data_IF_702589907836
#
_entry.id   IF_702589907836
#
_cell.length_a   1.000
_cell.length_b   1.000
_cell.length_c   1.000
_cell.angle_alpha   90.00
_cell.angle_beta   90.00
_cell.angle_gamma   90.00
#
_symmetry.space_group_name_H-M   'P 1'
#
loop_
_entity.id
_entity.type
_entity.pdbx_description
1 polymer ?
#
# COMPACT_ATOMS: atom_id res chain seq x y z
N UNK A 1 -1.58 15.31 -9.83
CA UNK A 1 -1.04 13.69 -10.35
C UNK A 1 0.10 13.93 -11.25
N UNK A 2 1.17 13.07 -10.64
CA UNK A 2 2.33 12.89 -12.01
C UNK A 2 2.58 13.19 -13.16
N UNK A 3 1.35 13.09 -13.84
CA UNK A 3 0.99 13.48 -15.39
C UNK A 3 1.49 12.36 -16.13
N UNK A 4 1.61 10.86 -15.33
CA UNK A 4 2.14 9.34 -15.85
C UNK A 4 0.46 9.20 -16.10
N UNK A 5 0.27 8.64 -17.55
CA UNK A 5 -1.08 7.72 -17.79
C UNK A 5 -1.10 6.63 -16.69
N UNK A 6 -0.08 5.78 -16.59
CA UNK A 6 0.01 4.51 -15.20
C UNK A 6 -0.08 4.57 -13.73
N UNK A 7 -0.86 4.06 -13.85
CA UNK A 7 -1.00 3.24 -12.07
C UNK A 7 0.20 2.76 -11.43
N UNK A 8 0.76 2.92 -10.68
CA UNK A 8 1.92 2.68 -9.95
C UNK A 8 1.27 1.25 -8.17
N UNK A 9 1.09 0.33 -8.49
CA UNK A 9 0.59 -0.95 -7.33
C UNK A 9 2.03 -1.62 -6.70
N UNK A 10 1.68 -1.65 -5.41
CA UNK A 10 3.31 -1.99 -5.02
C UNK A 10 2.83 -2.97 -3.79
N UNK A 11 3.45 -3.91 -3.82
CA UNK A 11 3.08 -5.10 -2.41
C UNK A 11 4.43 -5.40 -2.15
N UNK A 12 4.37 -5.15 -0.61
CA UNK A 12 5.31 -4.79 0.32
C UNK A 12 5.33 -6.22 1.57
N UNK A 13 5.00 -6.60 1.76
CA UNK A 13 4.44 -7.37 2.65
C UNK A 13 5.04 -6.66 4.41
N UNK A 14 5.17 -5.45 4.10
CA UNK A 14 5.46 -4.50 5.48
C UNK A 14 4.10 -3.81 5.82
N UNK A 15 3.86 -3.44 6.66
CA UNK A 15 2.47 -2.47 7.29
C UNK A 15 3.40 -0.81 6.88
N UNK A 16 2.10 -0.51 6.45
CA UNK A 16 2.70 0.60 5.55
C UNK A 16 3.02 2.03 6.55
N UNK A 17 2.53 1.74 7.67
CA UNK A 17 3.03 2.52 9.00
C UNK A 17 4.44 2.56 9.12
N UNK A 18 5.01 1.11 9.28
CA UNK A 18 6.17 0.88 9.23
C UNK A 18 7.24 1.55 8.05
N UNK A 19 6.50 1.92 6.94
CA UNK A 19 7.02 2.50 5.96
C UNK A 19 7.43 3.53 6.12
N UNK A 20 6.54 4.47 6.25
CA UNK A 20 5.88 5.93 6.32
C UNK A 20 7.31 5.97 8.09
N UNK A 21 7.11 5.28 8.72
CA UNK A 21 8.81 5.66 9.91
C UNK A 21 9.85 5.76 9.45
N UNK A 22 10.30 4.27 8.72
CA UNK A 22 11.36 4.34 7.68
C UNK A 22 11.42 5.62 6.42
N UNK A 23 10.67 6.12 5.98
CA UNK A 23 10.69 6.95 4.86
C UNK A 23 11.37 8.27 5.63
N UNK A 24 10.89 8.32 7.51
CA UNK A 24 11.18 9.92 7.75
C UNK A 24 12.98 9.70 7.58
N UNK A 25 13.89 8.61 7.66
CA UNK A 25 14.95 9.02 7.50
C UNK A 25 15.25 8.36 6.16
N UNK A 26 14.91 7.49 5.02
CA UNK A 26 15.06 6.95 3.85
C UNK A 26 14.54 7.61 3.14
N UNK A 27 15.18 8.87 2.49
CA UNK A 27 14.43 9.49 1.12
C UNK A 27 14.05 8.85 0.04
N UNK A 28 14.54 7.74 -0.53
CA UNK A 28 14.62 7.19 -1.52
C UNK A 28 13.17 6.52 -1.11
N UNK A 29 13.34 5.85 0.16
CA UNK A 29 11.19 4.99 0.16
C UNK A 29 10.37 6.45 0.55
N UNK A 30 11.42 7.43 0.97
CA UNK A 30 9.74 8.31 0.70
C UNK A 30 9.53 8.66 -0.61
N UNK A 31 10.45 8.95 -1.51
CA UNK A 31 10.30 9.41 -2.74
C UNK A 31 9.10 8.39 -3.56
N UNK A 32 9.14 6.91 -3.04
CA UNK A 32 8.89 5.88 -3.97
C UNK A 32 7.39 5.69 -2.96
N UNK A 33 7.07 5.89 -1.68
CA UNK A 33 5.83 5.73 -1.52
C UNK A 33 4.70 7.15 -2.18
N UNK A 34 5.43 8.57 -2.37
CA UNK A 34 5.26 10.04 -2.83
C UNK A 34 4.61 9.43 -4.20
N UNK A 35 5.29 8.74 -5.26
CA UNK A 35 4.77 8.08 -6.21
C UNK A 35 3.98 7.17 -5.86
N UNK A 36 3.82 6.30 -5.35
CA UNK A 36 2.68 5.09 -5.13
C UNK A 36 1.48 5.24 -5.33
N UNK A 37 0.58 5.15 -6.18
CA UNK A 37 -1.07 5.05 -6.00
C UNK A 37 -1.66 4.25 -4.78
N UNK A 38 -1.08 2.79 -5.07
CA UNK A 38 -2.02 2.04 -4.21
C UNK A 38 -0.86 0.78 -3.56
N UNK A 39 -0.82 0.72 -2.18
CA UNK A 39 0.16 -0.21 -1.58
C UNK A 39 -0.86 -1.38 -1.24
N UNK A 40 -0.21 -2.81 -1.22
CA UNK A 40 -0.77 -3.84 -1.25
C UNK A 40 0.40 -4.51 0.20
N UNK A 41 -0.25 -3.94 1.80
CA UNK A 41 0.44 -4.33 2.52
C UNK A 41 -0.02 -5.46 3.54
N UNK A 42 1.04 -5.86 4.64
CA UNK A 42 0.97 -6.95 5.22
C UNK A 42 1.43 -8.11 4.24
N UNK A 43 1.89 -9.04 5.79
CA UNK A 43 2.42 -10.64 5.17
C UNK A 43 1.88 -11.69 4.04
N UNK A 44 1.78 -12.13 3.32
CA UNK A 44 0.80 -13.65 2.79
C UNK A 44 0.97 -14.37 4.60
N UNK A 45 -0.52 -14.45 4.61
CA UNK A 45 -0.60 -15.97 5.73
C UNK A 45 -0.92 -16.69 5.09
N UNK A 46 -0.64 -17.91 4.79
CA UNK A 46 -1.23 -19.18 4.31
C UNK A 46 -2.55 -19.92 4.83
N UNK A 47 -2.82 -19.48 6.13
CA UNK A 47 -3.85 -19.74 6.99
C UNK A 47 -5.06 -19.03 6.10
N UNK A 48 -4.90 -18.10 5.83
CA UNK A 48 -5.74 -16.86 6.03
C UNK A 48 -5.81 -16.64 4.11
N UNK A 49 -5.16 -17.30 3.37
CA UNK A 49 -5.65 -17.62 1.79
C UNK A 49 -6.58 -17.39 1.38
N UNK A 50 -7.04 -16.60 0.30
CA UNK A 50 -8.46 -16.63 -0.23
C UNK A 50 -7.68 -15.63 -1.68
N UNK A 51 -8.60 -17.10 -2.87
CA UNK A 51 -8.04 -16.56 -3.97
C UNK A 51 -9.27 -15.69 -4.53
N UNK A 52 -10.16 -15.64 -3.93
CA UNK A 52 -11.36 -14.70 -4.30
C UNK A 52 -11.19 -13.17 -4.34
N UNK A 53 -10.18 -12.97 -3.49
CA UNK A 53 -9.86 -11.49 -3.19
C UNK A 53 -9.01 -11.19 -3.85
N UNK A 54 -9.50 -9.68 -4.80
CA UNK A 54 -8.80 -8.93 -5.58
C UNK A 54 -7.22 -8.15 -4.80
N UNK A 55 -6.48 -8.56 -5.90
CA UNK A 55 -5.54 -7.41 -5.75
C UNK A 55 -4.42 -8.02 -4.23
N UNK A 56 -4.78 -9.42 -3.18
CA UNK A 56 -4.49 -10.05 -2.66
C UNK A 56 -4.61 -11.12 -2.26
N UNK A 57 -3.82 -12.24 -1.35
CA UNK A 57 -3.43 -13.25 -1.45
C UNK A 57 -4.30 -13.70 0.22
N UNK A 58 -4.32 -12.73 0.60
CA UNK A 58 -4.57 -12.95 2.01
C UNK A 58 -5.47 -12.07 2.53
N UNK A 59 -6.22 -12.37 3.37
CA UNK A 59 -7.57 -11.43 4.19
C UNK A 59 -6.92 -10.63 4.91
N UNK A 60 -5.78 -10.53 5.31
CA UNK A 60 -5.30 -9.49 6.43
C UNK A 60 -4.16 -8.65 5.69
N UNK A 61 -4.09 -8.79 4.35
CA UNK A 61 -3.39 -7.62 3.75
C UNK A 61 -4.38 -6.76 3.28
N UNK A 62 -4.09 -5.34 3.36
CA UNK A 62 -4.76 -4.17 3.00
C UNK A 62 -4.43 -3.80 1.75
N UNK A 63 -5.60 -3.10 1.14
CA UNK A 63 -5.05 -2.13 -0.07
C UNK A 63 -4.91 -0.68 0.23
N UNK A 64 -3.98 0.15 0.25
CA UNK A 64 -4.30 1.19 0.84
C UNK A 64 -3.99 2.33 -0.19
N UNK A 65 -5.04 3.61 -0.17
CA UNK A 65 -4.99 4.50 -1.10
C UNK A 65 -3.29 5.73 -0.52
N UNK A 66 -2.70 5.63 -1.29
CA UNK A 66 -1.37 6.02 -0.67
C UNK A 66 -1.33 7.63 -1.00
N UNK A 67 -2.03 8.05 -1.90
CA UNK A 67 -2.25 9.53 -1.87
C UNK A 67 -3.53 9.95 -1.15
N UNK A 68 -4.67 9.59 -0.92
CA UNK A 68 -5.54 10.14 0.15
C UNK A 68 -4.73 10.38 1.63
N UNK A 69 -3.86 8.39 1.68
CA UNK A 69 -3.73 8.13 3.24
C UNK A 69 -2.78 9.63 3.65
N UNK A 70 -1.42 9.76 2.84
CA UNK A 70 -0.71 10.89 2.97
C UNK A 70 -1.55 12.44 3.47
N UNK A 71 -2.42 12.74 2.04
CA UNK A 71 -3.21 13.97 2.08
C UNK A 71 -4.03 13.79 3.32
N UNK A 72 -5.12 12.77 3.92
CA UNK A 72 -5.40 13.12 5.04
C UNK A 72 -4.53 12.83 6.44
N UNK A 73 -3.46 12.43 6.47
CA UNK A 73 -2.86 11.79 7.19
C UNK A 73 -3.10 10.40 8.26
N UNK A 74 -3.96 9.54 7.47
CA UNK A 74 -4.71 8.83 8.08
C UNK A 74 -4.83 6.84 7.03
N UNK A 75 -4.68 6.03 7.46
CA UNK A 75 -4.81 4.62 6.66
C UNK A 75 -5.79 4.75 5.58
N UNK A 76 -6.12 5.29 4.58
CA UNK A 76 -7.40 4.98 4.09
C UNK A 76 -7.34 3.80 2.91
N UNK A 77 -8.33 2.77 3.64
CA UNK A 77 -8.07 1.24 2.85
C UNK A 77 -9.40 1.38 1.67
N UNK A 78 -9.16 0.87 0.46
CA UNK A 78 -9.90 0.26 0.02
C UNK A 78 -10.53 -1.04 -0.36
N UNK A 79 -11.94 -0.73 0.02
CA UNK A 79 -12.81 -2.09 -0.42
C UNK A 79 -13.27 -2.66 -2.02
N UNK A 80 -12.55 -3.39 -2.43
CA UNK A 80 -12.79 -3.63 -4.27
C UNK A 80 -13.75 -4.99 -4.19
N UNK A 81 -14.47 -5.37 -3.63
CA UNK A 81 -15.45 -6.26 -2.91
C UNK A 81 -16.29 -6.37 -4.26
#
# INVERSE_FOLDING_TARGET
KLGTEYHILIYTGYLYEHLLEKAKVDKQLEKLLQLTDILIDGRFILAKRDLTLKFRGSDNQRIIDVKKSLARNEVVIINYD
#
